data_IF_249605847378
#
_entry.id   IF_249605847378
#
_cell.length_a   1.000
_cell.length_b   1.000
_cell.length_c   1.000
_cell.angle_alpha   90.00
_cell.angle_beta   90.00
_cell.angle_gamma   90.00
#
_symmetry.space_group_name_H-M   'P 1'
#
loop_
_entity.id
_entity.type
_entity.pdbx_description
1 polymer ?
#
# COMPACT_ATOMS: atom_id res chain seq x y z
N UNK A 1 -8.23 -14.44 -19.46
CA UNK A 1 -6.90 -15.70 -19.70
C UNK A 1 -6.65 -15.60 -21.35
N UNK A 2 -7.48 -15.24 -22.09
CA UNK A 2 -7.34 -15.84 -23.80
C UNK A 2 -5.80 -14.59 -24.44
N UNK A 3 -5.50 -13.76 -23.65
CA UNK A 3 -3.85 -13.15 -23.90
C UNK A 3 -2.77 -14.70 -23.67
N UNK A 4 -2.80 -15.25 -22.73
CA UNK A 4 -1.77 -16.54 -22.40
C UNK A 4 -2.35 -17.78 -22.91
N UNK A 5 -3.34 -18.01 -23.47
CA UNK A 5 -3.43 -19.18 -24.39
C UNK A 5 -2.55 -19.90 -25.60
N UNK A 6 -2.35 -21.14 -25.53
CA UNK A 6 -0.96 -21.54 -26.26
C UNK A 6 0.11 -21.34 -25.24
N UNK A 7 0.15 -20.67 -24.39
CA UNK A 7 2.05 -20.19 -23.51
C UNK A 7 2.72 -21.35 -23.34
N UNK A 8 2.26 -22.41 -22.77
CA UNK A 8 2.52 -23.43 -22.09
C UNK A 8 2.73 -22.90 -19.98
N UNK A 9 1.96 -22.16 -19.92
CA UNK A 9 2.43 -21.32 -18.91
C UNK A 9 1.16 -22.01 -17.67
N UNK A 10 1.66 -22.22 -16.36
CA UNK A 10 0.87 -22.33 -15.34
C UNK A 10 -0.20 -21.16 -14.34
N UNK A 11 -0.90 -21.70 -14.19
CA UNK A 11 -1.75 -20.91 -13.47
C UNK A 11 -2.07 -21.67 -11.76
N UNK A 12 -1.75 -20.90 -10.80
CA UNK A 12 -2.30 -21.07 -9.61
C UNK A 12 -3.58 -20.82 -9.49
N UNK A 13 -4.20 -21.36 -8.81
CA UNK A 13 -5.91 -21.15 -8.46
C UNK A 13 -6.49 -21.53 -7.14
N UNK A 14 -7.07 -20.89 -6.66
CA UNK A 14 -7.71 -21.18 -5.54
C UNK A 14 -8.68 -21.63 -5.37
N UNK A 15 -9.35 -22.38 -4.53
CA UNK A 15 -10.69 -23.76 -4.63
C UNK A 15 -11.74 -22.92 -5.48
N UNK A 16 -12.38 -22.03 -5.29
CA UNK A 16 -13.56 -21.12 -6.15
C UNK A 16 -13.64 -21.90 -7.43
N UNK A 17 -12.39 -21.70 -8.49
CA UNK A 17 -12.09 -21.62 -9.51
C UNK A 17 -11.31 -22.91 -9.85
N UNK A 18 -11.02 -24.17 -9.05
CA UNK A 18 -10.28 -25.34 -9.36
C UNK A 18 -11.71 -26.11 -9.51
N UNK A 19 -11.46 -27.40 -10.65
CA UNK A 19 -12.42 -28.21 -11.13
C UNK A 19 -11.82 -29.14 -12.16
N UNK A 20 -12.34 -30.27 -12.19
CA UNK A 20 -11.96 -31.24 -13.20
C UNK A 20 -11.97 -30.36 -14.53
N UNK A 21 -13.27 -30.12 -15.05
CA UNK A 21 -13.63 -29.46 -16.14
C UNK A 21 -12.73 -28.20 -16.41
N UNK A 22 -12.41 -27.10 -15.52
CA UNK A 22 -12.14 -26.23 -15.76
C UNK A 22 -10.48 -27.37 -16.35
N UNK A 23 -9.72 -28.16 -15.57
CA UNK A 23 -8.54 -28.44 -15.64
C UNK A 23 -8.35 -28.59 -17.22
N UNK A 24 -9.27 -29.37 -17.48
CA UNK A 24 -9.47 -30.03 -19.11
C UNK A 24 -9.70 -28.74 -20.11
N UNK A 25 -10.44 -28.34 -19.86
CA UNK A 25 -10.68 -26.62 -20.39
C UNK A 25 -9.09 -26.23 -20.70
N UNK A 26 -8.34 -25.89 -19.62
CA UNK A 26 -7.14 -25.12 -19.73
C UNK A 26 -6.03 -26.30 -20.70
N UNK A 27 -6.17 -26.93 -20.16
CA UNK A 27 -5.36 -28.33 -21.16
C UNK A 27 -5.53 -28.18 -22.46
N UNK A 28 -6.67 -28.20 -22.85
CA UNK A 28 -7.36 -27.97 -24.68
C UNK A 28 -6.94 -26.25 -24.75
N UNK A 29 -5.95 -25.54 -24.12
CA UNK A 29 -5.41 -24.42 -23.98
C UNK A 29 -4.06 -24.13 -24.19
N UNK A 30 -3.81 -25.23 -23.45
CA UNK A 30 -1.95 -25.32 -23.87
C UNK A 30 -1.96 -24.62 -22.69
N UNK A 31 -2.53 -24.37 -21.42
CA UNK A 31 -2.27 -24.07 -19.90
C UNK A 31 -2.29 -25.12 -18.77
N UNK A 32 -1.52 -25.22 -17.91
CA UNK A 32 -1.40 -25.97 -16.95
C UNK A 32 -1.97 -25.01 -15.49
N UNK A 33 -2.37 -26.20 -14.98
CA UNK A 33 -3.33 -25.46 -13.56
C UNK A 33 -2.75 -26.15 -12.26
N UNK A 34 -2.54 -25.50 -11.47
CA UNK A 34 -2.31 -26.13 -10.14
C UNK A 34 -3.55 -25.08 -9.10
N UNK A 35 -4.19 -26.03 -8.12
CA UNK A 35 -5.33 -25.25 -7.47
C UNK A 35 -6.01 -26.11 -6.08
N UNK A 36 -6.39 -25.85 -4.73
CA UNK A 36 -6.74 -26.73 -4.03
C UNK A 36 -7.92 -26.67 -4.52
N UNK A 37 -8.92 -27.79 -4.06
CA UNK A 37 -9.99 -28.46 -4.08
C UNK A 37 -10.85 -28.16 -3.24
N UNK A 38 -12.68 -27.85 -3.03
CA UNK A 38 -13.23 -27.78 -2.06
C UNK A 38 -13.95 -29.36 -2.20
N UNK A 39 -14.18 -29.59 -1.46
CA UNK A 39 -14.90 -30.96 -0.79
C UNK A 39 -15.77 -31.69 -1.35
N UNK A 40 -16.92 -30.68 -1.58
CA UNK A 40 -18.53 -30.87 -2.13
C UNK A 40 -18.36 -30.92 -3.47
N UNK A 41 -17.09 -30.96 -4.31
CA UNK A 41 -17.59 -31.14 -5.74
C UNK A 41 -17.60 -32.60 -6.43
N UNK A 42 -18.39 -33.10 -7.09
CA UNK A 42 -18.73 -34.22 -7.40
C UNK A 42 -18.00 -35.44 -8.18
N UNK A 43 -16.80 -34.71 -8.63
CA UNK A 43 -15.82 -34.88 -9.16
C UNK A 43 -14.79 -35.53 -8.43
N UNK A 44 -14.54 -35.63 -7.02
CA UNK A 44 -13.53 -36.27 -5.85
C UNK A 44 -14.08 -37.31 -5.63
N UNK A 45 -13.37 -38.90 -6.06
CA UNK A 45 -13.66 -40.16 -5.40
C UNK A 45 -13.87 -39.85 -3.97
N UNK A 46 -14.71 -40.89 -3.47
CA UNK A 46 -15.06 -40.76 -1.89
C UNK A 46 -13.50 -41.22 -0.95
N UNK A 47 -12.70 -42.33 -1.52
CA UNK A 47 -11.40 -42.83 -1.03
C UNK A 47 -10.37 -41.11 -1.03
N UNK A 48 -11.28 -40.31 -1.51
CA UNK A 48 -9.49 -38.52 -1.19
C UNK A 48 -10.88 -38.05 -0.12
N UNK A 49 -11.91 -38.22 0.30
CA UNK A 49 -12.78 -37.30 1.06
C UNK A 49 -12.50 -37.39 2.26
N UNK A 50 -12.40 -38.74 2.93
CA UNK A 50 -12.05 -38.96 4.27
C UNK A 50 -11.00 -38.98 4.81
N UNK A 51 -10.18 -38.16 5.79
CA UNK A 51 -9.26 -38.34 6.82
C UNK A 51 -9.45 -39.42 7.98
N UNK A 52 -10.59 -39.91 8.14
CA UNK A 52 -10.90 -41.02 9.23
C UNK A 52 -10.44 -42.02 9.18
N UNK A 53 -9.54 -42.61 9.77
CA UNK A 53 -8.39 -44.39 9.58
C UNK A 53 -7.31 -44.07 9.03
N UNK A 54 -7.09 -42.72 8.37
CA UNK A 54 -5.77 -42.64 7.80
C UNK A 54 -4.52 -41.44 8.94
N UNK A 55 -3.35 -42.36 8.45
CA UNK A 55 -2.22 -42.27 9.01
C UNK A 55 -1.91 -40.08 8.66
N UNK A 56 -1.43 -39.77 10.36
CA UNK A 56 -1.21 -38.48 10.30
C UNK A 56 0.14 -38.55 8.75
N UNK A 57 0.41 -36.77 8.20
CA UNK A 57 1.06 -36.76 7.13
C UNK A 57 1.30 -38.47 6.00
N UNK A 58 -0.06 -38.95 5.93
CA UNK A 58 -0.58 -39.67 4.68
C UNK A 58 -0.86 -38.73 3.87
N UNK A 59 -0.27 -39.38 2.48
CA UNK A 59 -1.01 -38.56 0.98
C UNK A 59 -1.48 -39.68 0.61
N UNK A 60 -2.83 -39.71 -0.52
CA UNK A 60 -3.32 -40.46 -1.67
C UNK A 60 -3.24 -39.82 -2.79
N UNK A 61 -2.87 -40.41 -3.90
CA UNK A 61 -3.09 -40.03 -5.36
C UNK A 61 -4.19 -40.71 -6.25
N UNK A 62 -4.53 -39.90 -7.31
CA UNK A 62 -4.80 -39.92 -8.31
C UNK A 62 -4.54 -39.60 -9.48
N UNK A 63 -4.42 -40.03 -10.64
CA UNK A 63 -3.63 -39.86 -11.63
C UNK A 63 -4.78 -40.37 -13.04
N UNK A 64 -4.61 -39.47 -14.10
CA UNK A 64 -5.12 -39.89 -15.38
C UNK A 64 -4.16 -39.48 -16.00
N UNK A 65 -3.81 -39.49 -17.34
CA UNK A 65 -3.01 -39.06 -18.39
C UNK A 65 -2.81 -37.76 -18.38
N UNK A 66 -3.66 -37.10 -17.65
CA UNK A 66 -3.22 -35.29 -17.97
C UNK A 66 -3.75 -34.43 -16.47
N UNK A 67 -3.95 -35.20 -15.84
CA UNK A 67 -4.49 -35.23 -14.17
C UNK A 67 -4.12 -35.46 -12.81
N UNK A 68 -3.21 -34.80 -12.14
CA UNK A 68 -3.29 -35.49 -10.61
C UNK A 68 -4.03 -34.98 -9.38
N UNK A 69 -4.69 -35.69 -8.79
CA UNK A 69 -5.29 -34.91 -7.70
C UNK A 69 -4.82 -35.70 -6.13
N UNK A 70 -4.38 -34.90 -5.40
CA UNK A 70 -4.22 -35.24 -3.86
C UNK A 70 -4.73 -35.19 -3.01
N UNK A 71 -5.07 -36.08 -1.69
CA UNK A 71 -5.46 -35.62 -0.83
C UNK A 71 -4.35 -36.31 0.57
N UNK A 72 -3.83 -34.88 1.36
CA UNK A 72 -2.71 -35.17 2.35
C UNK A 72 -3.49 -35.09 3.47
N UNK A 73 -3.16 -35.09 4.59
CA UNK A 73 -3.86 -35.28 6.13
C UNK A 73 -2.75 -34.53 7.03
N UNK A 74 -2.53 -33.00 7.06
CA UNK A 74 -1.72 -32.18 7.54
C UNK A 74 -2.06 -32.44 9.23
N UNK A 75 -2.85 -32.92 9.63
CA UNK A 75 -3.77 -32.85 10.96
C UNK A 75 -4.76 -33.68 11.13
N UNK A 76 -5.13 -34.43 12.33
CA UNK A 76 -6.31 -35.11 13.10
C UNK A 76 -7.53 -34.80 12.14
N UNK A 77 -8.30 -35.70 11.33
CA UNK A 77 -9.47 -35.15 10.94
C UNK A 77 -9.52 -34.63 9.50
N UNK A 78 -8.64 -33.61 9.41
CA UNK A 78 -8.70 -32.48 7.92
C UNK A 78 -7.54 -33.38 6.69
N UNK A 79 -7.92 -32.85 5.69
CA UNK A 79 -7.25 -33.34 4.70
C UNK A 79 -7.46 -31.81 3.66
N UNK A 80 -6.35 -31.53 2.69
CA UNK A 80 -5.49 -30.99 1.76
C UNK A 80 -5.79 -31.71 0.52
N UNK A 81 -6.77 -30.98 -0.24
CA UNK A 81 -6.80 -31.86 -1.96
C UNK A 81 -6.06 -30.50 -2.62
N UNK A 82 -5.24 -30.92 -3.42
CA UNK A 82 -5.07 -30.38 -4.65
C UNK A 82 -5.01 -30.93 -5.89
N UNK A 83 -5.40 -29.98 -7.11
CA UNK A 83 -5.46 -30.42 -8.15
C UNK A 83 -4.34 -30.06 -8.89
N UNK A 84 -3.71 -30.74 -9.76
CA UNK A 84 -2.77 -30.17 -10.72
C UNK A 84 -2.93 -31.09 -12.54
N UNK A 85 -2.89 -30.20 -13.34
CA UNK A 85 -2.00 -30.54 -14.68
C UNK A 85 -0.50 -30.74 -14.87
N UNK A 86 -0.02 -29.69 -13.98
CA UNK A 86 1.75 -29.76 -14.14
C UNK A 86 2.38 -30.50 -13.48
N UNK A 87 2.03 -30.73 -12.48
CA UNK A 87 3.20 -31.78 -11.76
C UNK A 87 2.45 -33.39 -11.50
N UNK A 88 2.36 -34.19 -12.69
CA UNK A 88 1.46 -35.75 -12.09
C UNK A 88 2.55 -36.10 -11.52
N UNK A 89 2.99 -36.73 -10.61
CA UNK A 89 4.19 -36.93 -9.90
C UNK A 89 3.41 -37.85 -8.22
N UNK A 90 3.66 -38.71 -8.09
CA UNK A 90 3.65 -39.37 -6.43
C UNK A 90 4.33 -38.64 -5.57
N UNK A 91 5.68 -37.91 -5.76
CA UNK A 91 6.82 -37.60 -5.37
C UNK A 91 6.51 -36.69 -4.13
N UNK A 92 7.31 -37.06 -2.52
CA UNK A 92 6.80 -36.63 -1.09
C UNK A 92 8.21 -35.97 -0.99
N UNK A 93 8.04 -35.29 -0.40
CA UNK A 93 9.25 -34.82 0.76
C UNK A 93 9.71 -35.55 1.71
N UNK A 94 11.07 -35.95 1.50
CA UNK A 94 11.87 -35.92 2.72
C UNK A 94 11.86 -35.55 4.27
N UNK A 95 10.86 -34.28 4.10
CA UNK A 95 11.23 -33.07 5.34
C UNK A 95 10.36 -33.48 6.40
N UNK A 96 9.87 -33.30 7.77
CA UNK A 96 9.25 -34.11 8.56
C UNK A 96 7.82 -34.06 8.66
N UNK A 97 7.68 -32.77 7.46
CA UNK A 97 6.19 -32.69 7.29
C UNK A 97 5.58 -33.64 5.74
N UNK A 98 6.40 -34.40 5.20
CA UNK A 98 6.47 -35.44 4.45
C UNK A 98 4.66 -34.74 3.58
N UNK A 99 5.06 -33.36 2.58
CA UNK A 99 4.16 -33.05 1.65
C UNK A 99 4.58 -33.53 0.19
N UNK A 100 3.27 -33.88 -0.32
CA UNK A 100 3.85 -33.71 -1.78
C UNK A 100 3.92 -32.60 -2.04
N UNK A 101 5.07 -32.87 -3.62
CA UNK A 101 5.86 -31.84 -4.25
C UNK A 101 4.69 -30.99 -4.45
N UNK A 102 3.47 -30.95 -5.16
CA UNK A 102 2.50 -30.33 -5.70
C UNK A 102 1.87 -29.44 -4.76
N UNK A 103 1.67 -29.92 -3.71
CA UNK A 103 1.58 -29.27 -2.21
C UNK A 103 2.31 -27.88 -2.24
N UNK A 104 4.20 -28.54 -2.18
CA UNK A 104 4.95 -27.38 -2.15
C UNK A 104 4.56 -26.28 -2.86
N UNK A 105 4.85 -27.34 -4.19
CA UNK A 105 4.88 -25.59 -5.42
C UNK A 105 3.17 -25.01 -5.47
N UNK A 106 2.37 -25.62 -5.22
CA UNK A 106 1.04 -24.45 -4.73
C UNK A 106 1.34 -23.37 -3.42
N UNK A 107 2.16 -24.27 -2.62
CA UNK A 107 2.61 -22.99 -1.51
C UNK A 107 3.15 -22.39 -2.02
N UNK A 108 3.89 -21.96 -2.98
CA UNK A 108 5.45 -21.24 -3.64
C UNK A 108 4.52 -20.14 -4.45
N UNK A 109 3.46 -20.46 -4.67
CA UNK A 109 2.44 -19.29 -5.94
C UNK A 109 1.11 -18.73 -5.76
N UNK A 110 0.34 -19.62 -4.61
CA UNK A 110 -0.72 -19.12 -4.00
C UNK A 110 -1.37 -18.07 -3.77
N UNK A 111 0.24 -17.16 -3.06
CA UNK A 111 0.01 -15.59 -2.52
C UNK A 111 0.13 -14.48 -3.66
N UNK A 112 0.16 -14.65 -5.00
CA UNK A 112 0.71 -14.04 -5.56
C UNK A 112 -0.50 -12.78 -5.93
N UNK A 113 -1.89 -13.32 -5.62
CA UNK A 113 -3.05 -12.07 -6.12
C UNK A 113 -2.88 -11.45 -4.17
N UNK A 114 -2.81 -12.10 -3.38
CA UNK A 114 -2.74 -11.51 -2.05
C UNK A 114 -1.43 -10.34 -1.51
N UNK A 115 -0.58 -10.97 -2.14
CA UNK A 115 0.70 -10.20 -1.60
C UNK A 115 0.50 -8.53 -2.49
N UNK A 116 0.02 -8.54 -3.73
CA UNK A 116 -0.63 -7.59 -4.67
C UNK A 116 -1.36 -6.65 -3.96
N UNK A 117 -2.56 -7.36 -3.41
CA UNK A 117 -3.39 -6.14 -2.60
C UNK A 117 -3.07 -6.06 -0.89
N UNK A 118 -2.25 -6.60 -0.61
CA UNK A 118 -1.11 -6.13 0.83
C UNK A 118 -0.65 -4.96 0.13
N UNK A 119 -0.07 -4.82 -0.93
CA UNK A 119 0.91 -3.63 -1.21
C UNK A 119 0.23 -2.61 -1.17
N UNK A 120 -1.47 -2.71 -2.67
CA UNK A 120 -2.11 -1.96 -2.50
C UNK A 120 -2.91 -1.28 -1.42
N UNK A 121 -2.99 -1.94 -0.28
CA UNK A 121 -3.30 -1.41 1.11
C UNK A 121 -2.53 -0.63 2.17
N UNK A 122 -1.42 -1.10 1.83
CA UNK A 122 0.06 -0.30 2.70
C UNK A 122 -0.27 1.31 2.39
N UNK A 123 -0.94 1.69 1.18
CA UNK A 123 -0.80 3.20 1.08
C UNK A 123 0.32 3.77 0.88
N UNK A 124 1.41 3.49 1.18
CA UNK A 124 2.39 3.88 0.94
C UNK A 124 2.99 4.64 -0.71
N UNK A 125 2.74 3.83 -1.34
CA UNK A 125 3.06 4.29 -2.70
C UNK A 125 2.33 5.43 -3.05
N UNK A 126 0.81 4.92 -2.69
CA UNK A 126 -0.10 6.14 -3.55
C UNK A 126 0.30 7.46 -2.62
N UNK A 127 0.43 7.85 -1.42
CA UNK A 127 1.14 8.84 -0.85
C UNK A 127 1.95 9.36 -1.68
N UNK A 128 3.15 8.65 -1.74
CA UNK A 128 4.51 9.30 -2.27
C UNK A 128 3.97 9.56 -3.54
N UNK A 129 3.52 8.59 -4.19
CA UNK A 129 2.52 9.29 -5.93
C UNK A 129 2.56 10.52 -5.94
N UNK A 130 0.94 10.80 -5.18
CA UNK A 130 0.42 11.82 -4.64
C UNK A 130 1.35 13.42 -4.45
N UNK A 131 2.27 12.90 -3.07
CA UNK A 131 3.26 13.85 -3.50
C UNK A 131 4.00 14.21 -4.72
N UNK A 132 4.36 13.09 -5.24
CA UNK A 132 5.45 13.44 -6.44
C UNK A 132 4.67 14.42 -7.40
N UNK A 133 3.37 13.89 -8.12
CA UNK A 133 2.58 14.37 -8.50
C UNK A 133 2.05 15.68 -8.55
N UNK A 134 1.86 16.33 -6.86
CA UNK A 134 1.28 17.61 -7.03
C UNK A 134 2.40 18.46 -6.81
N UNK A 135 3.62 17.96 -6.35
CA UNK A 135 5.23 18.67 -5.51
C UNK A 135 5.37 19.69 -7.00
N UNK A 136 5.03 19.88 -7.95
CA UNK A 136 5.84 20.44 -9.32
C UNK A 136 3.94 21.60 -8.96
N UNK A 137 2.84 21.07 -8.81
CA UNK A 137 1.92 22.72 -9.18
C UNK A 137 2.37 23.28 -7.56
N UNK A 138 2.82 22.70 -6.73
CA UNK A 138 2.81 23.24 -5.24
C UNK A 138 3.70 24.05 -5.66
N UNK A 139 4.90 24.03 -6.22
CA UNK A 139 6.34 24.54 -6.72
C UNK A 139 6.14 25.96 -7.40
N UNK A 140 4.90 25.49 -8.14
CA UNK A 140 4.51 27.09 -9.13
C UNK A 140 3.69 27.68 -8.36
N UNK A 141 2.93 27.45 -7.38
CA UNK A 141 1.70 28.29 -6.58
C UNK A 141 2.62 29.26 -5.58
N UNK A 142 4.14 28.36 -4.88
CA UNK A 142 5.10 28.95 -4.05
C UNK A 142 5.91 30.28 -4.90
N UNK A 143 6.14 29.78 -6.20
CA UNK A 143 6.74 31.16 -7.01
C UNK A 143 5.97 32.24 -7.18
N UNK A 144 4.62 32.15 -7.36
CA UNK A 144 3.53 33.39 -7.64
C UNK A 144 2.51 33.31 -6.27
N UNK A 145 2.94 33.73 -4.97
CA UNK A 145 1.53 33.31 -3.92
C UNK A 145 0.63 34.29 -4.05
N UNK A 146 0.37 35.51 -5.17
CA UNK A 146 -0.12 36.41 -4.93
C UNK A 146 -1.49 35.85 -5.37
N UNK A 147 -2.95 36.33 -4.22
CA UNK A 147 -4.20 35.45 -4.17
C UNK A 147 -4.51 34.21 -3.39
N UNK A 148 -3.18 34.22 -2.83
CA UNK A 148 -2.99 32.96 -1.83
C UNK A 148 -4.01 32.83 -0.57
N UNK A 149 -5.06 32.36 -0.04
CA UNK A 149 -5.53 32.17 1.33
C UNK A 149 -4.40 31.89 2.35
N UNK A 150 -4.04 32.26 3.66
CA UNK A 150 -2.85 32.01 4.67
C UNK A 150 -3.12 31.17 4.77
N UNK A 151 -4.06 29.69 4.93
CA UNK A 151 -4.26 28.08 5.29
C UNK A 151 -3.60 27.24 4.06
N UNK A 152 -3.33 28.24 2.98
CA UNK A 152 -2.82 27.64 1.96
C UNK A 152 -0.86 27.79 1.68
N UNK A 153 -0.95 28.69 2.38
CA UNK A 153 0.16 29.49 2.24
C UNK A 153 1.34 28.36 3.18
N UNK A 154 0.33 28.30 4.35
CA UNK A 154 0.84 27.48 5.78
C UNK A 154 0.89 26.03 5.23
N UNK A 155 0.52 25.43 4.33
CA UNK A 155 0.11 24.58 3.77
C UNK A 155 1.33 23.96 3.24
N UNK A 156 1.45 24.83 1.96
CA UNK A 156 2.61 25.16 0.46
C UNK A 156 3.93 24.48 2.20
N UNK A 157 4.27 25.68 2.99
CA UNK A 157 5.26 25.75 3.67
C UNK A 157 5.78 24.77 4.66
N UNK A 158 4.39 23.57 5.16
CA UNK A 158 4.42 22.18 5.81
C UNK A 158 4.72 20.86 5.12
N UNK A 159 4.81 21.30 3.45
CA UNK A 159 5.13 20.49 2.59
C UNK A 159 7.02 20.04 2.67
N UNK A 160 7.35 21.60 3.58
CA UNK A 160 8.88 21.95 3.38
C UNK A 160 9.24 22.74 1.67
N UNK A 161 8.45 23.54 1.25
CA UNK A 161 8.36 24.71 0.25
C UNK A 161 8.32 25.88 0.27
N UNK A 162 9.77 26.94 0.08
CA UNK A 162 9.67 28.18 0.69
C UNK A 162 8.43 28.65 -0.66
N UNK A 163 8.12 29.91 0.04
CA UNK A 163 7.26 30.87 -0.62
C UNK A 163 7.79 32.08 -0.93
N UNK A 164 8.48 32.11 -2.26
CA UNK A 164 8.65 33.49 -2.67
C UNK A 164 7.98 34.65 -2.62
N UNK A 165 8.12 35.61 -1.85
CA UNK A 165 7.56 36.99 -1.68
C UNK A 165 6.35 36.86 -0.54
N UNK A 166 6.65 36.31 0.39
CA UNK A 166 6.91 36.64 1.93
C UNK A 166 7.57 36.82 2.57
N UNK A 167 8.97 37.93 2.27
CA UNK A 167 9.81 38.25 2.97
C UNK A 167 9.00 39.42 3.12
N UNK A 168 8.98 39.15 4.86
CA UNK A 168 9.05 40.33 6.13
C UNK A 168 10.49 40.13 6.55
N UNK A 169 11.12 40.66 5.42
CA UNK A 169 12.41 40.49 6.15
C UNK A 169 12.70 40.80 7.64
N UNK A 170 13.34 39.86 8.19
CA UNK A 170 14.05 40.04 9.31
C UNK A 170 15.60 40.34 9.11
N UNK A 171 15.77 41.36 8.86
CA UNK A 171 17.03 41.73 7.80
C UNK A 171 17.47 42.85 9.28
N UNK A 172 18.26 42.41 10.08
CA UNK A 172 19.16 42.52 11.18
C UNK A 172 19.86 43.58 10.77
N UNK A 173 19.93 45.15 11.29
CA UNK A 173 20.56 46.46 10.82
C UNK A 173 21.44 46.53 10.11
N UNK A 174 21.66 47.23 8.71
CA UNK A 174 22.97 47.89 8.02
C UNK A 174 22.46 49.34 8.12
N UNK A 175 22.78 50.29 8.73
CA UNK A 175 22.82 51.42 8.87
C UNK A 175 22.68 52.01 7.23
N UNK A 176 21.97 52.85 6.90
CA UNK A 176 22.18 54.52 6.02
C UNK A 176 20.77 54.74 6.10
N UNK A 177 20.09 56.05 6.54
CA UNK A 177 19.78 56.65 5.89
C UNK A 177 18.07 56.56 5.13
N UNK A 178 17.36 56.54 5.87
CA UNK A 178 16.02 57.26 5.63
C UNK A 178 14.72 57.74 6.46
N UNK A 179 14.86 59.07 7.12
CA UNK A 179 14.13 59.56 8.12
C UNK A 179 12.77 59.90 7.49
N UNK A 180 12.11 58.36 8.30
CA UNK A 180 10.17 58.68 8.46
C UNK A 180 10.24 59.47 9.86
N UNK A 181 9.78 60.51 9.57
CA UNK A 181 9.37 61.68 10.75
C UNK A 181 8.28 61.09 11.36
N UNK A 182 8.37 60.17 12.96
CA UNK A 182 7.87 59.86 13.75
C UNK A 182 6.53 60.62 14.16
N UNK A 183 5.52 60.57 14.23
CA UNK A 183 3.92 60.98 14.81
C UNK A 183 4.26 61.60 16.30
N UNK A 184 4.32 62.44 17.02
CA UNK A 184 4.15 63.13 18.03
C UNK A 184 3.00 62.22 18.47
N UNK A 185 2.63 62.13 20.31
CA UNK A 185 1.56 62.04 20.94
C UNK A 185 1.90 62.70 22.14
N UNK A 186 0.36 62.71 22.79
CA UNK A 186 0.58 63.10 24.20
C UNK A 186 1.27 62.57 25.09
N UNK A 187 1.91 63.86 25.86
CA UNK A 187 3.14 63.04 27.14
C UNK A 187 1.46 62.43 28.16
N UNK A 188 2.36 61.19 28.72
CA UNK A 188 1.58 60.14 29.68
C UNK A 188 0.91 61.11 30.62
N UNK A 189 1.53 62.29 31.62
CA UNK A 189 1.17 62.78 32.64
C UNK A 189 0.43 64.17 32.01
N UNK A 190 0.30 64.20 31.52
CA UNK A 190 -0.20 65.76 30.77
C UNK A 190 -1.73 65.61 31.02
N UNK A 191 -2.35 66.64 31.88
CA UNK A 191 -3.73 66.72 31.98
C UNK A 191 -3.95 67.40 30.72
N UNK A 192 -5.33 67.02 30.52
CA UNK A 192 -6.42 67.35 29.34
C UNK A 192 -6.52 68.29 29.01
N UNK A 193 -6.59 69.38 29.43
CA UNK A 193 -6.38 70.63 29.51
C UNK A 193 -4.73 71.59 28.56
N UNK A 194 -3.94 71.10 29.03
CA UNK A 194 -2.72 71.44 28.32
C UNK A 194 -1.88 69.93 28.00
N UNK A 195 -2.21 69.93 26.47
CA UNK A 195 -1.83 69.12 25.19
C UNK A 195 -0.32 68.81 24.98
N UNK A 196 0.32 68.87 25.72
CA UNK A 196 1.47 68.59 25.30
C UNK A 196 2.07 67.50 24.61
N UNK A 197 2.79 67.63 23.26
CA UNK A 197 2.68 66.29 22.61
C UNK A 197 4.11 66.04 22.54
N UNK A 198 4.81 64.56 22.51
CA UNK A 198 6.35 64.00 22.74
C UNK A 198 6.27 63.44 21.48
N UNK A 199 7.66 63.20 21.25
CA UNK A 199 8.17 62.11 20.60
C UNK A 199 8.85 60.35 20.88
N UNK A 200 8.94 60.79 22.42
CA UNK A 200 9.87 60.22 23.23
C UNK A 200 9.24 58.80 24.33
N UNK A 201 9.24 58.00 24.21
CA UNK A 201 8.32 56.77 24.54
C UNK A 201 9.88 55.88 25.89
N UNK A 202 8.87 55.38 26.65
CA UNK A 202 9.65 54.92 28.28
C UNK A 202 9.71 53.90 27.16
N UNK A 203 11.18 52.93 27.67
CA UNK A 203 11.43 51.47 26.93
C UNK A 203 10.96 50.54 27.90
N UNK A 204 10.48 50.83 29.19
CA UNK A 204 9.85 50.07 30.06
C UNK A 204 8.31 49.32 30.59
N UNK A 205 7.33 51.13 30.03
CA UNK A 205 6.00 50.71 29.56
C UNK A 205 5.46 51.21 28.31
N UNK A 206 6.15 51.98 27.58
CA UNK A 206 6.17 51.94 25.97
C UNK A 206 5.05 53.26 25.90
N UNK A 207 5.01 53.92 27.17
CA UNK A 207 3.95 55.02 26.98
C UNK A 207 4.82 56.20 26.92
N UNK A 208 4.01 57.63 26.31
CA UNK A 208 4.93 58.47 26.18
C UNK A 208 5.45 59.69 26.93
N UNK A 209 6.62 60.40 26.96
CA UNK A 209 7.50 60.57 28.23
C UNK A 209 8.33 61.91 27.44
#
# INVERSE_FOLDING_TARGET
MEPLFGSGRGVTMDNYFTSVPTAEFLIKKKITMTGTMIIRKPDIPSMMETAKGRELLSSKFIFTDNIAVISYVPKKNKTVRVLSTQFIDDSVSNESHKKPQMILEYNRTKCGVDNADTLVREYRFLLDLGKELTQPNILRRAKNPIGLQLPVLRAIEATGVFVVGNTAEKSIPTTSGQQQSRKRRRFYNCPRKNDRKVNSICCECERFV
#
